data_IF_508403379678
#
_entry.id   IF_508403379678
#
_cell.length_a   1.000
_cell.length_b   1.000
_cell.length_c   1.000
_cell.angle_alpha   90.00
_cell.angle_beta   90.00
_cell.angle_gamma   90.00
#
_symmetry.space_group_name_H-M   'P 1'
#
loop_
_entity.id
_entity.type
_entity.pdbx_description
1 polymer ?
#
# COMPACT_ATOMS: atom_id res chain seq x y z
N UNK A 1 -12.23 -1.38 -2.18
CA UNK A 1 -13.26 -0.73 -2.97
C UNK A 1 -13.86 -1.18 -3.66
N UNK A 2 -14.96 -0.70 -4.11
CA UNK A 2 -16.29 -1.28 -4.43
C UNK A 2 -17.15 -0.38 -5.44
N UNK A 3 -17.25 -0.16 -6.69
CA UNK A 3 -18.03 0.43 -7.38
C UNK A 3 -19.19 0.76 -7.28
N UNK A 4 -20.23 1.47 -7.66
CA UNK A 4 -21.52 2.00 -7.52
C UNK A 4 -22.52 1.06 -7.64
N UNK A 5 -21.95 -0.39 -8.60
CA UNK A 5 -22.93 -1.12 -8.14
C UNK A 5 -22.66 -2.25 -7.03
N UNK A 6 -22.05 -1.82 -6.06
CA UNK A 6 -21.52 -2.33 -5.05
C UNK A 6 -20.38 -3.84 -5.15
N UNK A 7 -20.47 -3.66 -6.34
CA UNK A 7 -19.34 -5.06 -6.98
C UNK A 7 -17.86 -5.10 -6.79
N UNK A 8 -17.15 -5.38 -5.75
CA UNK A 8 -15.95 -5.01 -5.38
C UNK A 8 -14.70 -5.27 -6.37
N UNK A 9 -14.15 -3.85 -6.93
CA UNK A 9 -13.20 -4.05 -7.70
C UNK A 9 -11.66 -4.12 -7.71
N UNK A 10 -11.30 -3.66 -6.23
CA UNK A 10 -9.88 -4.64 -5.79
C UNK A 10 -9.92 -3.56 -4.76
N UNK A 11 -8.61 -4.16 -4.10
CA UNK A 11 -7.76 -3.46 -2.87
C UNK A 11 -6.80 -2.36 -3.08
N UNK A 12 -6.42 -1.34 -1.84
CA UNK A 12 -5.62 -0.68 -1.63
C UNK A 12 -4.96 -0.64 -0.23
N UNK A 13 -3.39 -1.14 -0.67
CA UNK A 13 -3.16 -1.56 0.64
C UNK A 13 -1.47 -0.46 1.04
N UNK A 14 -1.88 0.06 1.79
CA UNK A 14 -0.90 1.51 2.24
C UNK A 14 0.13 0.24 3.17
N UNK A 15 1.82 0.78 3.16
CA UNK A 15 2.35 0.62 3.71
C UNK A 15 3.27 1.69 4.44
N UNK A 16 3.31 2.10 5.91
CA UNK A 16 3.83 3.15 5.98
C UNK A 16 5.47 2.74 6.11
N UNK A 17 6.21 3.15 5.79
CA UNK A 17 7.65 2.99 5.88
C UNK A 17 8.12 1.47 5.36
N UNK A 18 7.52 1.20 4.99
CA UNK A 18 7.27 -0.60 4.29
C UNK A 18 8.71 -0.84 3.94
N UNK A 19 9.22 -1.89 4.35
CA UNK A 19 10.73 -2.38 4.23
C UNK A 19 10.38 -3.21 2.65
N UNK A 20 11.23 -2.44 1.40
CA UNK A 20 11.66 -3.01 0.71
C UNK A 20 12.59 -3.24 0.23
N UNK A 21 12.59 -4.55 -0.78
CA UNK A 21 13.92 -5.25 -0.85
C UNK A 21 14.00 -5.57 -2.70
N UNK A 22 15.12 -4.93 -3.18
CA UNK A 22 15.08 -5.05 -4.73
C UNK A 22 15.99 -5.60 -4.68
N UNK A 23 16.74 -7.23 -5.28
CA UNK A 23 16.87 -8.07 -5.37
C UNK A 23 17.76 -8.07 -7.40
N UNK A 24 18.38 -7.95 -7.49
CA UNK A 24 19.11 -8.14 -8.96
C UNK A 24 19.16 -9.54 -9.08
N UNK A 25 18.43 -9.82 -9.71
CA UNK A 25 18.16 -11.50 -10.54
C UNK A 25 19.09 -11.75 -11.65
N UNK A 26 20.00 -11.32 -12.15
CA UNK A 26 20.71 -11.70 -12.99
C UNK A 26 20.42 -10.62 -14.77
N UNK A 27 21.31 -10.73 -15.82
CA UNK A 27 21.19 -10.25 -16.75
C UNK A 27 19.27 -10.57 -17.29
N UNK A 28 18.67 -9.13 -17.90
CA UNK A 28 16.91 -9.88 -18.51
C UNK A 28 16.76 -10.47 -20.01
N UNK A 29 18.19 -10.23 -20.20
CA UNK A 29 18.22 -11.76 -21.51
C UNK A 29 18.80 -13.29 -21.42
N UNK A 30 18.91 -13.30 -19.75
CA UNK A 30 19.55 -15.27 -19.30
C UNK A 30 18.74 -16.21 -19.92
N UNK A 31 18.87 -16.94 -20.61
CA UNK A 31 17.92 -17.78 -20.82
C UNK A 31 17.12 -18.59 -19.55
N UNK A 32 15.66 -19.16 -20.00
CA UNK A 32 14.79 -19.20 -18.64
C UNK A 32 15.52 -20.10 -18.17
N UNK A 33 16.32 -21.21 -18.65
CA UNK A 33 17.15 -22.34 -17.73
C UNK A 33 18.47 -22.22 -17.00
N UNK A 34 18.91 -20.39 -17.32
CA UNK A 34 20.37 -20.05 -16.31
C UNK A 34 19.52 -19.75 -14.73
N UNK A 35 20.99 -20.25 -14.06
CA UNK A 35 21.41 -20.21 -12.90
C UNK A 35 21.16 -19.01 -12.40
N UNK A 36 20.28 -18.07 -11.74
CA UNK A 36 19.16 -16.61 -11.28
C UNK A 36 20.72 -15.53 -10.40
N UNK A 37 21.37 -14.71 -10.60
CA UNK A 37 22.36 -14.09 -10.11
C UNK A 37 23.83 -13.94 -11.03
N UNK A 38 25.04 -13.59 -10.09
CA UNK A 38 26.15 -13.01 -10.97
C UNK A 38 27.45 -14.24 -10.49
N UNK A 39 28.01 -14.50 -10.62
CA UNK A 39 29.37 -15.12 -9.78
C UNK A 39 30.36 -14.45 -9.42
N UNK A 40 30.45 -14.34 -8.47
CA UNK A 40 31.66 -13.32 -7.51
C UNK A 40 32.66 -14.33 -7.15
N UNK A 41 33.72 -14.35 -7.51
CA UNK A 41 35.46 -14.63 -6.91
C UNK A 41 35.22 -14.01 -4.82
N UNK A 42 35.12 -14.48 -4.41
CA UNK A 42 35.06 -14.27 -3.14
C UNK A 42 36.18 -14.12 -2.22
N UNK A 43 37.82 -14.63 -3.12
CA UNK A 43 39.17 -14.05 -2.77
C UNK A 43 39.22 -13.05 -3.24
N UNK A 44 39.05 -12.77 -4.69
CA UNK A 44 39.58 -11.63 -5.47
C UNK A 44 38.83 -10.45 -5.61
N UNK A 45 37.15 -10.75 -5.49
CA UNK A 45 36.10 -9.26 -5.29
C UNK A 45 35.72 -9.16 -6.44
N UNK A 46 36.33 -10.11 -7.71
CA UNK A 46 36.00 -9.94 -9.01
C UNK A 46 34.84 -10.77 -9.48
N UNK A 47 34.22 -9.78 -10.38
CA UNK A 47 32.65 -10.45 -10.78
C UNK A 47 32.76 -10.90 -12.71
N UNK A 48 32.53 -12.10 -12.56
CA UNK A 48 32.69 -12.89 -13.73
C UNK A 48 32.02 -12.11 -14.64
N UNK A 49 32.79 -12.31 -15.56
CA UNK A 49 32.06 -11.47 -17.25
C UNK A 49 30.77 -12.64 -17.40
N UNK A 50 29.62 -12.19 -18.00
CA UNK A 50 28.55 -12.90 -18.35
C UNK A 50 29.40 -14.14 -19.88
N UNK A 51 28.88 -15.23 -19.44
CA UNK A 51 29.52 -16.22 -20.84
C UNK A 51 28.60 -15.86 -21.76
N UNK A 52 27.62 -15.32 -21.95
CA UNK A 52 27.02 -15.00 -23.01
C UNK A 52 27.61 -13.56 -23.59
N UNK A 53 28.37 -12.55 -23.29
CA UNK A 53 29.02 -11.41 -23.58
C UNK A 53 29.52 -11.30 -25.15
N UNK A 54 28.88 -11.08 -25.91
CA UNK A 54 29.59 -10.86 -27.34
C UNK A 54 30.75 -9.66 -27.49
N UNK A 55 31.40 -9.01 -26.48
CA UNK A 55 32.31 -8.16 -26.25
C UNK A 55 33.78 -9.33 -26.11
N UNK A 56 35.13 -9.46 -26.42
CA UNK A 56 36.15 -10.02 -26.77
C UNK A 56 36.33 -10.70 -25.21
N UNK A 57 36.58 -11.27 -24.75
CA UNK A 57 37.15 -12.26 -23.43
C UNK A 57 38.55 -11.62 -23.67
N UNK A 58 39.19 -11.20 -23.11
CA UNK A 58 40.26 -10.42 -23.20
C UNK A 58 40.75 -11.95 -22.10
N UNK A 59 42.41 -12.56 -22.61
CA UNK A 59 42.99 -13.88 -22.01
C UNK A 59 43.24 -13.43 -20.47
N UNK A 60 43.22 -12.09 -19.84
CA UNK A 60 43.00 -11.26 -19.01
C UNK A 60 42.34 -12.09 -17.76
N UNK A 61 40.90 -11.82 -18.10
CA UNK A 61 40.07 -12.12 -17.35
C UNK A 61 40.17 -13.79 -16.52
N UNK A 62 40.28 -14.69 -17.56
CA UNK A 62 40.55 -16.09 -17.03
C UNK A 62 41.74 -16.68 -15.82
N UNK A 63 42.54 -15.66 -16.26
CA UNK A 63 43.97 -15.65 -15.16
C UNK A 63 43.49 -14.78 -13.65
N UNK A 64 42.45 -13.71 -13.99
CA UNK A 64 42.00 -13.10 -12.80
C UNK A 64 41.22 -13.73 -11.50
N UNK A 65 40.41 -14.76 -11.93
CA UNK A 65 39.45 -15.66 -11.03
C UNK A 65 40.24 -16.64 -10.47
N UNK A 66 40.46 -16.75 -9.20
CA UNK A 66 40.31 -17.84 -7.98
C UNK A 66 39.00 -19.04 -8.40
N UNK A 67 40.02 -19.91 -7.60
CA UNK A 67 38.80 -21.09 -7.58
C UNK A 67 37.99 -21.20 -6.05
N UNK A 68 37.46 -19.91 -5.76
CA UNK A 68 36.50 -20.09 -4.39
C UNK A 68 35.67 -18.53 -5.36
N UNK A 69 35.23 -19.55 -6.25
CA UNK A 69 33.48 -19.10 -6.57
C UNK A 69 32.11 -18.72 -6.39
N UNK A 70 31.51 -17.67 -6.15
CA UNK A 70 29.86 -18.39 -5.24
C UNK A 70 28.71 -17.94 -6.51
N UNK A 71 27.74 -17.90 -6.24
CA UNK A 71 26.31 -17.33 -7.30
C UNK A 71 25.81 -16.58 -5.85
N UNK A 72 25.99 -14.84 -6.43
CA UNK A 72 25.58 -14.29 -5.40
C UNK A 72 24.82 -13.50 -5.96
N UNK A 73 23.01 -12.82 -5.43
CA UNK A 73 22.18 -11.87 -5.80
C UNK A 73 22.31 -10.71 -5.21
N UNK A 74 22.98 -9.46 -5.36
CA UNK A 74 23.09 -8.20 -4.70
C UNK A 74 21.75 -7.38 -5.14
N UNK A 75 21.53 -7.46 -3.54
CA UNK A 75 19.91 -6.51 -3.21
C UNK A 75 20.50 -5.27 -2.81
N UNK A 76 19.37 -4.49 -2.35
CA UNK A 76 19.38 -3.00 -1.24
C UNK A 76 17.99 -3.10 -0.93
N UNK A 77 18.44 -2.96 0.46
CA UNK A 77 17.32 -2.79 1.12
C UNK A 77 17.37 -1.05 2.02
N UNK A 78 15.77 -0.87 1.82
CA UNK A 78 15.23 0.28 1.42
C UNK A 78 13.76 0.48 2.54
N UNK A 79 13.39 1.95 3.08
CA UNK A 79 12.20 1.49 3.74
C UNK A 79 11.49 3.01 3.15
N UNK A 80 10.74 2.55 2.48
CA UNK A 80 9.73 3.79 1.75
C UNK A 80 8.21 3.52 1.59
N UNK A 81 7.67 4.83 2.00
CA UNK A 81 6.12 4.79 2.05
C UNK A 81 5.24 4.14 0.57
N UNK A 82 4.84 3.03 0.41
CA UNK A 82 4.39 2.25 -0.38
C UNK A 82 2.55 2.43 -0.24
N UNK A 83 1.98 2.30 -1.65
CA UNK A 83 0.56 1.96 -2.02
C UNK A 83 0.47 0.81 -3.09
N UNK A 84 -0.33 -0.16 -3.10
CA UNK A 84 -0.43 -1.53 -3.26
C UNK A 84 -1.61 -1.47 -3.96
N UNK A 85 -1.88 -1.63 -5.18
CA UNK A 85 -3.19 -1.74 -6.19
C UNK A 85 -3.50 -3.19 -6.40
N UNK A 86 -4.01 -3.51 -6.11
CA UNK A 86 -5.05 -5.20 -6.34
C UNK A 86 -6.26 -5.42 -6.84
N UNK A 87 -6.62 -5.17 -7.89
CA UNK A 87 -7.56 -5.64 -9.20
C UNK A 87 -8.45 -6.95 -8.35
N UNK A 88 -9.55 -6.95 -7.92
CA UNK A 88 -10.01 -8.58 -7.66
C UNK A 88 -10.52 -9.55 -8.62
N UNK A 89 -10.44 -8.41 -9.84
CA UNK A 89 -10.62 -9.55 -11.09
C UNK A 89 -9.35 -9.27 -11.49
N UNK A 90 -8.33 -10.22 -12.66
CA UNK A 90 -7.92 -9.79 -13.37
C UNK A 90 -7.82 -9.10 -14.61
N UNK A 91 -7.17 -8.01 -14.54
CA UNK A 91 -6.96 -7.27 -15.43
C UNK A 91 -6.38 -7.57 -16.83
N UNK A 92 -6.47 -7.40 -18.26
CA UNK A 92 -5.84 -7.63 -19.36
C UNK A 92 -3.96 -6.91 -18.99
N UNK A 93 -3.67 -7.31 -19.83
CA UNK A 93 -2.13 -6.51 -19.84
C UNK A 93 -1.83 -5.60 -20.39
N UNK A 94 -2.49 -4.89 -21.45
CA UNK A 94 -2.56 -3.34 -21.72
C UNK A 94 -3.71 -2.62 -20.79
N UNK A 95 -4.58 -3.60 -20.33
CA UNK A 95 -5.37 -2.56 -19.14
C UNK A 95 -4.11 -2.36 -18.29
N UNK A 96 -3.38 -3.49 -17.64
CA UNK A 96 -2.43 -3.44 -16.48
C UNK A 96 -1.34 -1.78 -16.73
N UNK A 97 -0.87 -2.16 -17.71
CA UNK A 97 0.30 -1.44 -18.64
C UNK A 97 -0.29 0.40 -18.14
N UNK A 98 -1.55 0.44 -19.11
CA UNK A 98 -1.95 1.51 -19.36
C UNK A 98 -2.52 2.35 -17.95
N UNK A 99 -3.22 1.54 -17.55
CA UNK A 99 -3.61 1.84 -15.98
C UNK A 99 -2.19 2.28 -14.64
N UNK A 100 -1.49 1.35 -14.89
CA UNK A 100 0.52 1.68 -14.12
C UNK A 100 0.33 3.01 -14.88
N UNK A 101 0.94 3.61 -16.30
CA UNK A 101 1.05 4.64 -16.29
C UNK A 101 0.35 5.89 -16.44
N UNK A 102 -1.46 5.65 -16.06
CA UNK A 102 -1.86 6.86 -15.80
C UNK A 102 -1.99 7.26 -14.53
N UNK A 103 -2.54 6.39 -13.59
CA UNK A 103 -1.82 6.47 -12.18
C UNK A 103 -0.48 6.87 -11.36
N UNK A 104 0.51 6.52 -11.94
CA UNK A 104 1.77 7.30 -11.93
C UNK A 104 1.69 8.90 -12.56
N UNK A 105 1.17 8.99 -13.65
CA UNK A 105 1.41 10.67 -14.16
C UNK A 105 0.31 11.29 -13.60
N UNK A 106 -0.67 10.56 -13.04
CA UNK A 106 -1.69 11.76 -12.82
C UNK A 106 -1.56 11.95 -10.84
N UNK A 107 -0.40 11.12 -10.29
CA UNK A 107 -0.31 11.46 -8.81
C UNK A 107 1.14 12.80 -9.34
N UNK A 108 1.73 12.19 -10.34
CA UNK A 108 3.26 13.06 -10.56
C UNK A 108 2.36 14.88 -10.94
N UNK A 109 1.85 14.73 -11.69
CA UNK A 109 0.66 16.12 -11.89
C UNK A 109 -0.25 16.51 -11.19
N UNK A 110 -0.52 16.14 -10.20
CA UNK A 110 -1.54 16.58 -8.79
C UNK A 110 -0.58 16.86 -7.93
N UNK A 111 0.76 16.62 -7.67
CA UNK A 111 1.36 16.53 -6.12
C UNK A 111 2.82 17.47 -6.64
N UNK A 112 3.00 17.85 -8.56
CA UNK A 112 4.19 18.58 -9.16
C UNK A 112 5.73 17.17 -8.74
N UNK A 113 5.17 16.66 -8.73
CA UNK A 113 6.32 15.10 -8.75
C UNK A 113 7.29 15.24 -9.83
N UNK A 114 8.68 15.14 -9.82
CA UNK A 114 9.10 14.63 -10.60
C UNK A 114 9.54 13.22 -11.15
N UNK A 115 9.88 12.70 -12.43
CA UNK A 115 9.89 11.28 -12.80
C UNK A 115 10.50 10.69 -11.38
N UNK A 116 11.63 11.02 -10.98
CA UNK A 116 12.55 10.23 -10.56
C UNK A 116 12.19 9.87 -9.06
N UNK A 117 10.78 10.45 -8.38
CA UNK A 117 10.38 10.54 -6.89
C UNK A 117 9.45 10.27 -6.66
N UNK A 118 8.82 9.06 -7.87
CA UNK A 118 7.63 8.41 -7.70
C UNK A 118 7.70 7.02 -8.72
N UNK A 119 7.99 5.93 -8.08
CA UNK A 119 8.10 4.85 -8.74
C UNK A 119 6.62 4.24 -9.11
N UNK A 120 6.24 3.09 -10.24
CA UNK A 120 4.92 2.06 -10.50
C UNK A 120 6.21 0.97 -10.95
N UNK A 121 5.75 -0.28 -10.02
CA UNK A 121 5.91 -1.09 -10.43
C UNK A 121 5.01 -2.21 -10.72
N UNK A 122 4.66 -3.02 -11.70
CA UNK A 122 4.10 -4.31 -12.25
C UNK A 122 4.34 -5.23 -10.90
N UNK A 123 3.72 -6.33 -10.29
CA UNK A 123 3.84 -7.32 -9.22
C UNK A 123 2.88 -8.67 -9.97
N UNK A 124 3.71 -10.05 -9.82
CA UNK A 124 5.10 -9.94 -9.11
C UNK A 124 6.10 -9.35 -10.31
N UNK A 125 5.83 -9.43 -11.83
CA UNK A 125 7.07 -8.79 -12.41
C UNK A 125 6.21 -8.15 -14.13
N UNK A 126 7.12 -7.46 -14.63
CA UNK A 126 6.73 -7.33 -15.81
C UNK A 126 6.06 -8.18 -16.88
N UNK A 127 6.47 -9.89 -16.90
CA UNK A 127 5.71 -10.40 -17.56
C UNK A 127 4.03 -11.22 -17.27
N UNK A 128 3.71 -10.83 -15.59
CA UNK A 128 2.55 -11.44 -14.85
C UNK A 128 2.22 -9.97 -14.15
N UNK A 129 1.45 -9.12 -14.64
CA UNK A 129 1.03 -7.99 -13.94
C UNK A 129 -0.37 -7.64 -13.30
N UNK A 130 -0.62 -8.44 -11.92
CA UNK A 130 -1.62 -8.88 -11.09
C UNK A 130 -1.62 -7.83 -10.59
N UNK A 131 -0.80 -6.64 -10.03
CA UNK A 131 -0.86 -5.72 -9.05
C UNK A 131 0.21 -4.34 -9.26
N UNK A 132 -0.08 -3.49 -8.86
CA UNK A 132 -0.07 -1.93 -9.12
C UNK A 132 1.15 -1.91 -7.76
N UNK A 133 2.30 -1.53 -7.50
CA UNK A 133 3.43 -1.26 -6.73
C UNK A 133 3.47 0.35 -6.67
N UNK A 134 3.12 1.40 -6.14
CA UNK A 134 3.51 2.69 -6.31
C UNK A 134 4.62 2.43 -4.71
N UNK A 135 5.34 3.73 -4.85
CA UNK A 135 6.52 3.69 -3.64
C UNK A 135 6.84 4.88 -4.11
N UNK A 136 7.35 5.83 -3.07
CA UNK A 136 7.91 7.17 -3.12
C UNK A 136 9.48 6.70 -2.80
N UNK A 137 10.43 7.33 -3.91
CA UNK A 137 11.58 6.94 -4.52
C UNK A 137 12.61 8.02 -3.20
N UNK A 138 12.17 9.06 -3.56
CA UNK A 138 12.57 10.30 -2.27
C UNK A 138 12.93 9.90 -1.32
N UNK A 139 14.02 10.08 -0.68
CA UNK A 139 14.61 10.14 0.54
C UNK A 139 13.49 10.26 1.95
N UNK A 140 12.83 9.78 2.76
CA UNK A 140 12.49 10.36 3.81
C UNK A 140 11.00 10.57 3.44
N UNK A 141 10.37 10.37 1.99
CA UNK A 141 8.91 10.32 1.43
C UNK A 141 8.58 11.56 1.63
N UNK A 142 7.37 12.05 0.67
CA UNK A 142 6.68 13.03 0.13
C UNK A 142 5.53 13.16 1.19
N UNK A 143 4.86 11.39 1.34
CA UNK A 143 4.01 11.09 2.31
C UNK A 143 2.52 11.75 1.60
N UNK A 144 2.68 11.57 0.11
CA UNK A 144 1.55 11.52 -1.08
C UNK A 144 0.83 10.18 -0.82
N UNK A 145 1.51 9.48 -1.01
CA UNK A 145 0.62 7.88 -0.92
C UNK A 145 -0.49 7.69 0.10
N UNK A 146 0.01 8.39 1.34
CA UNK A 146 -0.63 8.40 2.57
C UNK A 146 -2.12 9.36 2.10
N UNK A 147 -1.87 10.31 1.57
CA UNK A 147 -3.30 11.59 1.31
C UNK A 147 -4.39 10.45 0.29
N UNK A 148 -3.36 9.71 -0.45
CA UNK A 148 -4.34 8.59 -1.33
C UNK A 148 -5.36 7.62 -0.40
N UNK A 149 -5.09 7.74 0.82
CA UNK A 149 -5.97 7.21 1.40
C UNK A 149 -7.40 7.76 1.76
N UNK A 150 -7.33 9.27 1.98
CA UNK A 150 -8.30 9.79 1.86
C UNK A 150 -9.37 9.52 0.74
N UNK A 151 -10.35 9.15 0.52
CA UNK A 151 -11.69 8.84 -0.60
C UNK A 151 -11.42 10.43 -1.69
N UNK A 152 -11.56 11.20 -0.83
CA UNK A 152 -11.95 12.50 -1.44
C UNK A 152 -10.16 12.91 -2.36
N UNK A 153 -8.62 12.43 -1.81
CA UNK A 153 -7.90 12.82 -2.81
C UNK A 153 -7.68 11.16 -4.06
N UNK A 154 -8.27 10.35 -3.54
CA UNK A 154 -8.40 9.26 -4.44
C UNK A 154 -9.04 9.69 -5.53
N UNK A 155 -10.58 9.95 -5.11
CA UNK A 155 -11.13 10.59 -6.70
C UNK A 155 -10.39 11.60 -7.32
N UNK A 156 -10.03 12.94 -6.60
CA UNK A 156 -9.41 13.38 -7.51
C UNK A 156 -7.78 13.35 -8.22
N UNK A 157 -7.05 12.28 -8.04
CA UNK A 157 -6.23 11.50 -8.78
C UNK A 157 -7.06 10.67 -9.92
N UNK A 158 -8.22 10.19 -9.69
CA UNK A 158 -8.30 9.37 -10.40
C UNK A 158 -8.88 10.50 -11.64
N UNK A 159 -9.53 11.33 -11.33
CA UNK A 159 -10.20 12.26 -12.49
C UNK A 159 -8.69 13.14 -12.93
N UNK A 160 -7.94 13.25 -12.32
CA UNK A 160 -6.64 13.65 -12.68
C UNK A 160 -5.91 12.65 -13.86
N UNK A 161 -5.82 11.34 -13.33
CA UNK A 161 -5.65 10.30 -14.35
C UNK A 161 -6.60 9.98 -15.83
N UNK A 162 -8.45 10.98 -15.56
CA UNK A 162 -8.61 11.20 -17.04
C UNK A 162 -8.38 12.13 -17.82
N UNK A 163 -7.94 13.44 -17.14
CA UNK A 163 -7.19 14.56 -17.84
C UNK A 163 -6.02 14.18 -18.63
N UNK A 164 -5.28 13.43 -17.96
CA UNK A 164 -4.13 13.10 -17.94
C UNK A 164 -4.04 11.82 -19.54
N UNK A 165 -5.02 10.84 -19.15
CA UNK A 165 -5.20 10.45 -20.64
C UNK A 165 -6.12 11.16 -21.85
N UNK A 166 -6.32 12.48 -22.05
CA UNK A 166 -7.21 12.85 -22.53
C UNK A 166 -9.14 12.91 -22.49
N UNK A 167 -9.28 12.40 -21.52
CA UNK A 167 -10.81 12.30 -21.08
C UNK A 167 -11.33 13.12 -20.63
N UNK A 168 -12.34 13.84 -20.94
CA UNK A 168 -13.57 14.71 -20.06
C UNK A 168 -13.81 13.51 -18.71
N UNK A 169 -13.55 14.17 -17.36
CA UNK A 169 -13.44 13.77 -16.40
C UNK A 169 -14.92 13.44 -16.09
N UNK A 170 -16.22 14.23 -16.59
CA UNK A 170 -17.79 14.16 -16.00
C UNK A 170 -18.52 13.04 -17.00
N UNK A 171 -18.35 13.61 -17.96
CA UNK A 171 -18.53 12.20 -19.68
C UNK A 171 -18.05 11.47 -19.76
N UNK A 172 -16.83 11.12 -19.57
CA UNK A 172 -15.74 10.55 -20.30
C UNK A 172 -15.14 10.53 -21.89
N UNK A 173 -15.89 11.73 -22.19
CA UNK A 173 -15.51 12.10 -23.69
C UNK A 173 -14.32 12.05 -23.92
N UNK A 174 -13.79 11.24 -25.33
CA UNK A 174 -12.35 11.57 -25.55
C UNK A 174 -12.50 13.06 -26.42
N UNK A 175 -11.05 13.72 -25.79
CA UNK A 175 -10.88 14.93 -26.34
C UNK A 175 -9.80 15.00 -27.29
N UNK A 176 -9.90 13.78 -27.79
CA UNK A 176 -8.82 12.85 -29.06
C UNK A 176 -7.50 13.91 -28.61
N UNK A 177 -6.43 15.08 -27.59
CA UNK A 177 -5.06 15.06 -27.33
C UNK A 177 -5.13 16.13 -26.11
N UNK A 178 -4.21 16.38 -25.53
CA UNK A 178 -3.89 17.62 -24.53
C UNK A 178 -4.71 18.82 -25.37
N UNK A 179 -4.66 19.84 -24.17
CA UNK A 179 -5.10 21.22 -24.54
C UNK A 179 -4.27 21.84 -25.58
N UNK A 180 -3.15 21.72 -25.63
CA UNK A 180 -2.00 23.05 -26.47
C UNK A 180 -1.23 21.77 -27.41
N UNK A 181 -1.68 20.33 -27.21
CA UNK A 181 -1.56 19.65 -28.70
C UNK A 181 -1.56 19.82 -29.90
N UNK A 182 -1.12 20.22 -30.68
CA UNK A 182 -1.36 20.00 -32.69
C UNK A 182 -2.24 19.25 -32.75
N UNK A 183 -1.51 17.35 -32.71
CA UNK A 183 -2.01 16.33 -32.81
C UNK A 183 -2.89 15.60 -32.37
N UNK A 184 -3.76 14.47 -32.58
CA UNK A 184 -4.78 13.63 -31.97
C UNK A 184 -3.24 12.87 -31.12
N UNK A 185 -3.74 12.39 -30.08
CA UNK A 185 -3.26 11.32 -29.66
C UNK A 185 -4.10 9.85 -30.02
N UNK A 186 -3.32 8.86 -31.09
CA UNK A 186 -4.69 7.88 -31.16
C UNK A 186 -3.84 7.05 -29.75
N UNK A 187 -3.15 5.84 -29.60
CA UNK A 187 -3.02 5.19 -28.66
C UNK A 187 -2.75 5.71 -27.43
N UNK A 188 -1.32 6.34 -26.84
CA UNK A 188 -0.92 7.06 -26.31
C UNK A 188 0.29 7.82 -27.07
N UNK A 189 0.59 9.06 -26.35
CA UNK A 189 1.45 10.03 -26.70
C UNK A 189 2.60 10.64 -25.49
N UNK A 190 3.32 11.09 -25.54
CA UNK A 190 4.44 11.64 -24.32
C UNK A 190 3.25 12.95 -23.25
N UNK A 191 2.37 13.61 -23.95
CA UNK A 191 1.54 13.79 -23.13
C UNK A 191 0.18 13.41 -22.75
N UNK A 192 0.53 12.39 -22.86
CA UNK A 192 -1.00 11.51 -22.14
C UNK A 192 -0.10 10.10 -21.23
N UNK A 193 0.82 9.16 -21.64
CA UNK A 193 0.65 7.84 -20.84
C UNK A 193 1.78 7.21 -20.90
N UNK A 194 3.11 7.90 -21.83
CA UNK A 194 4.18 7.57 -22.30
C UNK A 194 5.54 8.30 -21.45
N UNK A 195 6.21 8.03 -20.96
CA UNK A 195 7.61 8.48 -20.44
C UNK A 195 8.76 7.92 -21.11
N UNK A 196 10.06 8.20 -20.78
CA UNK A 196 11.29 7.48 -21.24
C UNK A 196 11.42 6.27 -19.96
N UNK A 197 10.67 6.37 -18.85
CA UNK A 197 10.60 4.90 -17.61
C UNK A 197 10.26 3.88 -18.58
N UNK A 198 8.70 4.19 -19.02
CA UNK A 198 8.33 2.91 -19.98
C UNK A 198 7.95 2.47 -21.24
N UNK A 199 9.47 3.39 -21.67
CA UNK A 199 9.53 2.97 -23.10
C UNK A 199 9.15 1.53 -23.93
N UNK A 200 9.99 0.57 -22.96
CA UNK A 200 9.08 -0.72 -23.16
C UNK A 200 8.45 -1.74 -23.33
N UNK A 201 7.17 -0.63 -22.44
CA UNK A 201 5.63 -1.15 -22.47
C UNK A 201 5.18 -0.18 -23.38
N UNK A 202 5.89 1.28 -24.40
CA UNK A 202 4.82 1.90 -25.25
C UNK A 202 3.54 1.11 -26.50
N UNK A 203 4.48 -0.09 -26.81
CA UNK A 203 3.75 -0.56 -27.80
C UNK A 203 2.14 -1.09 -27.31
N UNK A 204 2.07 -1.34 -25.87
CA UNK A 204 1.23 -2.20 -25.08
C UNK A 204 0.43 -1.23 -24.22
N UNK A 205 1.02 0.41 -24.10
CA UNK A 205 0.03 1.39 -24.06
C UNK A 205 -1.00 1.79 -24.69
N UNK A 206 -2.17 1.64 -24.04
CA UNK A 206 -3.91 2.14 -24.80
C UNK A 206 -4.69 3.08 -23.74
N UNK A 207 -4.90 4.20 -24.09
CA UNK A 207 -5.93 5.17 -22.98
C UNK A 207 -7.16 4.56 -22.67
N UNK A 208 -7.42 4.33 -24.19
CA UNK A 208 -8.99 3.39 -24.00
C UNK A 208 -9.50 2.52 -24.15
N UNK A 209 -8.03 1.41 -23.07
CA UNK A 209 -8.60 0.07 -22.60
C UNK A 209 -8.94 0.88 -21.41
N UNK A 210 -8.39 1.84 -20.57
CA UNK A 210 -9.30 2.20 -19.47
C UNK A 210 -9.56 3.71 -19.18
N UNK A 211 -10.18 4.04 -19.49
CA UNK A 211 -11.13 4.79 -19.85
C UNK A 211 -12.27 4.17 -18.88
N UNK A 212 -12.87 2.99 -18.85
CA UNK A 212 -14.30 3.00 -18.51
C UNK A 212 -13.85 2.13 -17.16
N UNK A 213 -12.83 1.82 -16.54
CA UNK A 213 -12.13 1.46 -15.40
C UNK A 213 -11.88 2.35 -14.77
N UNK A 214 -11.26 3.90 -15.05
CA UNK A 214 -10.67 5.21 -14.70
C UNK A 214 -12.50 5.72 -14.08
N UNK A 215 -13.56 5.67 -14.97
CA UNK A 215 -14.87 5.90 -14.78
C UNK A 215 -15.09 5.44 -13.35
N UNK A 216 -15.10 3.86 -13.70
CA UNK A 216 -15.92 3.31 -12.45
C UNK A 216 -14.92 3.40 -11.16
N UNK A 217 -14.16 3.47 -11.06
CA UNK A 217 -12.36 4.00 -9.76
C UNK A 217 -13.40 5.60 -9.57
N UNK A 218 -13.53 6.43 -10.39
CA UNK A 218 -14.26 8.03 -9.98
C UNK A 218 -15.65 7.91 -9.36
N UNK A 219 -16.19 6.43 -8.85
CA UNK A 219 -17.33 7.04 -7.81
C UNK A 219 -17.03 5.77 -7.22
N UNK A 220 -15.86 4.89 -6.90
CA UNK A 220 -15.65 3.92 -6.15
C UNK A 220 -15.58 4.68 -4.57
N UNK A 221 -16.61 3.54 -3.57
CA UNK A 221 -16.56 3.48 -2.25
C UNK A 221 -15.95 2.59 -1.61
N UNK A 222 -15.22 3.14 -0.69
CA UNK A 222 -13.89 2.93 0.11
C UNK A 222 -14.52 1.89 1.72
N UNK A 223 -14.05 0.69 2.10
CA UNK A 223 -14.61 0.45 3.36
C UNK A 223 -12.63 0.27 4.22
N UNK A 224 -12.11 1.16 5.33
CA UNK A 224 -11.27 0.59 5.31
C UNK A 224 -10.76 0.25 6.51
N UNK A 225 -10.45 -0.95 6.37
CA UNK A 225 -9.64 -2.01 7.31
C UNK A 225 -8.03 -1.63 7.72
N UNK A 226 -7.86 -1.45 9.12
CA UNK A 226 -6.52 -1.26 9.38
C UNK A 226 -5.60 -2.69 9.72
N UNK A 227 -6.45 -4.00 9.24
CA UNK A 227 -5.85 -5.40 9.34
C UNK A 227 -5.43 -5.42 7.64
N UNK A 228 -4.51 -6.25 7.36
CA UNK A 228 -4.51 -7.49 5.79
C UNK A 228 -5.67 -8.21 5.78
N UNK A 229 -6.88 -8.31 6.66
CA UNK A 229 -8.11 -8.93 6.37
C UNK A 229 -9.26 -7.99 5.77
N UNK A 230 -9.94 -8.03 4.87
CA UNK A 230 -11.26 -7.62 4.82
C UNK A 230 -11.97 -6.96 5.58
N UNK A 231 -12.36 -5.48 5.93
CA UNK A 231 -12.78 -4.87 6.97
C UNK A 231 -13.38 -6.03 7.76
N UNK A 232 -14.54 -6.67 6.97
CA UNK A 232 -16.02 -7.39 7.14
C UNK A 232 -15.54 -8.38 8.17
N UNK A 233 -14.68 -9.28 7.66
CA UNK A 233 -13.62 -10.60 8.47
C UNK A 233 -12.89 -10.54 9.54
N UNK A 234 -12.16 -9.27 9.14
CA UNK A 234 -11.59 -8.60 10.47
C UNK A 234 -12.59 -8.18 11.87
N UNK A 235 -13.67 -7.51 11.49
CA UNK A 235 -14.51 -7.41 12.51
C UNK A 235 -15.31 -8.69 13.11
N UNK A 236 -15.16 -9.37 12.08
CA UNK A 236 -15.75 -11.00 12.50
C UNK A 236 -14.89 -11.53 13.76
N UNK A 237 -13.76 -11.64 12.76
CA UNK A 237 -12.76 -12.12 13.59
C UNK A 237 -12.88 -11.60 15.43
N UNK A 238 -12.99 -9.97 15.60
CA UNK A 238 -12.88 -9.10 16.72
C UNK A 238 -13.69 -9.96 17.87
N UNK A 239 -15.18 -9.71 16.64
CA UNK A 239 -16.43 -9.89 17.44
C UNK A 239 -16.01 -11.70 17.99
N UNK A 240 -15.68 -12.44 17.44
CA UNK A 240 -15.44 -13.57 17.83
C UNK A 240 -14.50 -14.29 18.84
N UNK A 241 -13.93 -13.00 19.21
CA UNK A 241 -13.01 -12.90 20.65
C UNK A 241 -13.57 -12.24 21.77
N UNK A 242 -14.49 -10.95 21.52
CA UNK A 242 -15.34 -10.37 21.91
C UNK A 242 -15.63 -11.59 23.23
N UNK A 243 -15.32 -10.63 25.01
CA UNK A 243 -16.32 -12.09 25.84
C UNK A 243 -17.12 -11.53 26.48
N UNK A 244 -17.77 -10.16 26.09
CA UNK A 244 -19.21 -9.22 26.05
C UNK A 244 -19.33 -8.97 25.85
N UNK A 245 -21.26 -8.72 25.00
CA UNK A 245 -21.85 -7.94 24.43
C UNK A 245 -22.00 -6.50 24.24
N UNK A 246 -21.00 -5.99 25.41
CA UNK A 246 -20.89 -4.08 25.25
C UNK A 246 -19.43 -4.34 24.55
N UNK A 247 -18.75 -4.92 24.53
CA UNK A 247 -17.74 -5.16 23.23
C UNK A 247 -18.04 -5.54 22.05
N UNK A 248 -18.99 -6.06 21.74
CA UNK A 248 -20.25 -6.55 20.29
C UNK A 248 -20.23 -4.98 19.79
N UNK A 249 -20.75 -4.51 20.83
CA UNK A 249 -21.67 -3.06 20.76
C UNK A 249 -20.87 -2.20 20.20
N UNK A 250 -19.84 -2.07 21.12
CA UNK A 250 -18.59 -0.77 20.67
C UNK A 250 -18.08 -1.31 19.52
N UNK A 251 -17.51 -2.66 18.85
CA UNK A 251 -17.17 -2.80 17.54
C UNK A 251 -18.71 -2.44 16.72
N UNK A 252 -19.84 -2.67 16.66
CA UNK A 252 -20.47 -2.07 15.68
C UNK A 252 -20.54 -0.75 15.85
N UNK A 253 -20.53 -0.11 16.45
CA UNK A 253 -20.63 1.75 17.01
C UNK A 253 -19.29 2.19 16.33
N UNK A 254 -18.42 1.26 16.37
CA UNK A 254 -17.04 1.83 15.02
C UNK A 254 -17.32 1.38 13.85
N UNK A 255 -18.36 0.24 13.35
CA UNK A 255 -18.09 -0.13 12.20
C UNK A 255 -19.21 0.91 11.28
N UNK A 256 -20.38 1.19 11.95
CA UNK A 256 -21.54 2.01 11.87
C UNK A 256 -20.95 3.34 11.13
N UNK A 257 -19.69 3.60 11.92
CA UNK A 257 -19.64 5.43 11.51
C UNK A 257 -18.37 5.21 10.82
N UNK A 258 -17.59 3.88 10.40
CA UNK A 258 -16.62 3.80 9.69
C UNK A 258 -15.38 4.16 9.99
N UNK A 259 -15.46 3.94 11.84
CA UNK A 259 -14.24 4.83 12.25
C UNK A 259 -12.69 3.36 12.28
N UNK A 260 -11.74 3.57 12.66
CA UNK A 260 -10.38 2.64 12.55
C UNK A 260 -11.01 0.93 13.93
N UNK A 261 -11.39 -0.06 13.47
CA UNK A 261 -11.05 -0.87 14.09
C UNK A 261 -9.66 -1.02 14.70
N UNK A 262 -9.75 -1.56 16.13
CA UNK A 262 -8.09 -1.90 16.65
C UNK A 262 -7.91 -3.51 16.18
N UNK A 263 -6.13 -3.16 16.13
CA UNK A 263 -5.37 -4.16 15.39
C UNK A 263 -5.52 -5.76 15.91
N UNK A 264 -6.04 -5.74 17.33
CA UNK A 264 -6.62 -6.85 18.15
C UNK A 264 -7.65 -7.28 19.18
N UNK A 265 -7.90 -8.42 19.35
CA UNK A 265 -9.18 -8.25 20.89
C UNK A 265 -8.10 -9.42 21.79
N UNK A 266 -8.42 -9.08 22.89
CA UNK A 266 -8.15 -10.21 23.86
C UNK A 266 -6.86 -10.91 23.73
N UNK A 267 -5.82 -9.84 23.40
CA UNK A 267 -4.46 -10.29 23.40
C UNK A 267 -3.50 -9.94 24.84
N UNK A 268 -2.76 -11.09 25.51
CA UNK A 268 -2.28 -10.80 26.77
C UNK A 268 -0.74 -10.26 26.19
N UNK A 269 -0.28 -9.35 27.00
CA UNK A 269 0.48 -8.53 27.04
C UNK A 269 1.51 -8.50 28.48
N UNK A 270 2.10 -9.08 28.17
CA UNK A 270 3.33 -10.22 29.22
C UNK A 270 3.91 -8.44 30.19
N UNK A 271 4.07 -7.47 30.09
CA UNK A 271 4.69 -5.92 29.67
C UNK A 271 3.66 -5.85 31.12
N UNK A 272 2.35 -6.17 31.98
CA UNK A 272 1.53 -5.49 32.82
C UNK A 272 1.13 -6.35 32.93
N UNK A 273 0.70 -7.64 33.06
CA UNK A 273 0.05 -9.05 33.68
C UNK A 273 -1.41 -8.45 32.62
N UNK A 274 -1.83 -8.21 31.84
CA UNK A 274 -3.35 -7.77 31.65
C UNK A 274 -3.67 -8.45 30.05
N UNK A 275 -4.49 -8.68 30.05
CA UNK A 275 -5.67 -8.58 28.86
C UNK A 275 -6.65 -7.70 28.52
N UNK A 276 -6.14 -6.75 27.73
CA UNK A 276 -7.38 -5.50 27.65
C UNK A 276 -7.72 -6.13 26.64
N UNK A 277 -9.28 -5.36 26.09
CA UNK A 277 -10.35 -5.97 25.27
C UNK A 277 -9.76 -5.50 23.97
N UNK A 278 -9.22 -4.65 23.61
CA UNK A 278 -8.59 -4.32 22.53
C UNK A 278 -7.22 -3.69 22.18
N UNK A 279 -6.63 -3.99 21.36
CA UNK A 279 -5.61 -3.28 21.27
C UNK A 279 -5.45 -2.54 19.56
N UNK A 280 -4.48 -1.62 19.66
CA UNK A 280 -3.82 -0.86 18.36
C UNK A 280 -2.53 -0.97 18.41
N UNK A 281 -1.84 -1.94 18.36
CA UNK A 281 -1.08 -2.10 18.29
C UNK A 281 -0.08 -1.11 17.79
N UNK A 282 -0.06 -1.19 16.44
CA UNK A 282 0.80 -0.47 16.08
C UNK A 282 1.13 1.59 16.84
N UNK A 283 0.19 2.23 17.20
CA UNK A 283 -0.20 3.19 17.63
C UNK A 283 0.22 3.34 19.47
N UNK A 284 0.74 1.56 20.36
CA UNK A 284 0.99 1.16 21.47
C UNK A 284 -0.57 2.04 22.22
N UNK A 285 -2.27 1.05 22.16
CA UNK A 285 -3.12 1.97 22.76
C UNK A 285 -3.63 0.88 23.21
N UNK A 286 -4.20 1.01 24.35
CA UNK A 286 -4.67 -0.34 24.78
C UNK A 286 -6.37 0.29 25.45
N UNK A 287 -7.77 -0.52 24.87
CA UNK A 287 -8.81 -0.10 25.10
C UNK A 287 -9.52 -1.39 26.34
N UNK A 288 -10.11 -0.41 27.11
CA UNK A 288 -11.03 -1.60 27.72
C UNK A 288 -12.38 -0.48 28.32
N UNK A 289 -13.60 -1.90 27.51
CA UNK A 289 -14.34 -1.54 27.51
C UNK A 289 -15.51 -1.92 28.88
N UNK A 290 -15.31 -1.17 29.56
CA UNK A 290 -16.05 -1.52 31.29
C UNK A 290 -17.31 -1.82 31.65
N UNK A 291 -17.84 -2.38 31.71
CA UNK A 291 -19.41 -2.81 31.65
C UNK A 291 -19.70 -2.56 33.48
N UNK A 292 -20.86 -3.14 33.93
CA UNK A 292 -21.47 -2.55 35.33
C UNK A 292 -20.16 -3.26 36.04
N UNK A 293 -20.27 -4.66 36.35
CA UNK A 293 -19.22 -4.99 37.31
C UNK A 293 -18.03 -4.40 37.48
N UNK A 294 -17.81 -3.09 36.48
CA UNK A 294 -16.00 -2.76 37.04
C UNK A 294 -16.24 -1.53 37.88
N UNK A 295 -17.86 -1.08 38.56
CA UNK A 295 -18.33 -0.18 39.53
C UNK A 295 -17.68 -0.88 40.86
N UNK A 296 -17.21 -2.07 40.87
CA UNK A 296 -16.46 -2.03 42.63
C UNK A 296 -14.84 -1.74 42.84
N UNK A 297 -14.62 -1.35 44.30
CA UNK A 297 -13.91 -0.84 44.78
C UNK A 297 -12.35 -1.44 44.20
N UNK A 298 -12.27 -2.56 44.55
CA UNK A 298 -11.49 -3.84 44.76
C UNK A 298 -10.89 -3.86 42.97
N UNK A 299 -11.69 -3.48 41.79
CA UNK A 299 -11.12 -3.57 40.57
C UNK A 299 -10.73 -2.12 40.37
N UNK A 300 -10.84 -0.61 40.79
CA UNK A 300 -10.59 0.17 40.47
C UNK A 300 -8.76 0.27 40.99
N UNK A 301 -8.39 -0.37 41.66
CA UNK A 301 -7.19 -0.38 42.66
C UNK A 301 -6.27 -1.29 41.50
N UNK A 302 -6.68 -2.54 40.89
CA UNK A 302 -6.04 -2.85 40.01
C UNK A 302 -6.23 -2.66 38.78
N UNK A 303 -7.10 -1.81 38.58
CA UNK A 303 -6.97 -0.93 37.16
C UNK A 303 -5.58 0.13 37.42
N UNK A 304 -6.03 0.51 38.47
CA UNK A 304 -5.02 1.91 38.36
C UNK A 304 -4.02 1.79 38.25
N UNK A 305 -3.15 -0.03 38.79
CA UNK A 305 -1.78 -0.32 38.70
C UNK A 305 -1.51 -0.55 37.56
N UNK A 306 -2.24 -1.63 36.86
CA UNK A 306 -2.15 -1.85 35.32
C UNK A 306 -2.27 -0.73 34.40
N UNK A 307 -2.80 0.02 34.69
CA UNK A 307 -2.68 1.47 33.90
C UNK A 307 -1.46 1.91 33.76
N UNK A 308 -0.45 2.44 35.20
CA UNK A 308 0.39 2.68 35.45
C UNK A 308 1.61 2.42 34.92
N UNK A 309 1.44 0.60 35.06
CA UNK A 309 2.32 0.02 34.37
C UNK A 309 2.20 0.09 32.44
N UNK A 310 1.43 -0.35 32.39
CA UNK A 310 0.98 0.53 30.63
C UNK A 310 1.92 1.31 30.23
N UNK A 311 1.57 2.70 30.87
CA UNK A 311 1.69 4.00 30.61
C UNK A 311 3.34 3.80 31.03
N UNK A 312 4.53 3.19 31.92
CA UNK A 312 5.90 3.27 32.19
C UNK A 312 6.05 2.40 30.68
N UNK A 313 5.45 1.76 30.37
CA UNK A 313 6.23 1.17 28.90
C UNK A 313 5.54 1.69 27.68
N UNK A 314 5.36 2.60 27.97
CA UNK A 314 4.96 3.80 26.68
C UNK A 314 3.77 3.28 25.61
N UNK A 315 2.72 2.43 26.77
CA UNK A 315 1.11 2.45 26.11
C UNK A 315 -0.07 3.35 26.73
N UNK A 316 -0.58 3.79 26.19
CA UNK A 316 -1.80 4.95 26.37
C UNK A 316 -2.98 3.61 26.30
N UNK A 317 -3.80 4.22 27.66
CA UNK A 317 -5.24 3.29 27.81
C UNK A 317 -6.03 4.29 27.52
N UNK A 318 -7.10 3.30 26.98
CA UNK A 318 -8.71 4.36 27.04
C UNK A 318 -9.85 3.28 27.45
N UNK A 319 -10.44 3.89 27.98
CA UNK A 319 -11.65 3.47 28.80
C UNK A 319 -12.77 3.94 28.00
N UNK A 320 -13.46 3.03 27.58
CA UNK A 320 -14.81 2.97 27.11
C UNK A 320 -16.21 2.31 28.71
N UNK A 321 -16.46 3.32 29.42
CA UNK A 321 -17.54 3.43 30.28
C UNK A 321 -19.17 2.91 29.91
N UNK A 322 -19.80 1.88 30.09
CA UNK A 322 -21.22 1.47 29.37
C UNK A 322 -22.21 2.82 29.64
N UNK A 323 -22.08 3.65 30.67
CA UNK A 323 -22.70 5.15 30.91
C UNK A 323 -22.06 6.24 29.96
N UNK A 324 -20.44 6.21 29.87
CA UNK A 324 -20.02 7.38 28.70
C UNK A 324 -20.46 7.42 27.42
N UNK A 325 -20.52 8.39 26.88
CA UNK A 325 -20.89 8.93 25.39
C UNK A 325 -19.62 8.37 24.58
N UNK A 326 -19.80 7.52 23.85
CA UNK A 326 -18.64 6.87 23.29
C UNK A 326 -17.87 7.94 22.37
N UNK A 327 -19.18 8.65 21.78
CA UNK A 327 -18.64 9.55 20.68
C UNK A 327 -17.13 10.88 21.05
N UNK A 328 -17.89 11.07 22.56
CA UNK A 328 -17.16 12.27 22.98
C UNK A 328 -15.76 12.03 23.62
N UNK A 329 -15.54 9.96 23.80
CA UNK A 329 -13.83 9.75 23.92
C UNK A 329 -13.39 9.84 22.71
N UNK A 330 -14.19 9.17 21.91
CA UNK A 330 -13.08 8.92 20.21
C UNK A 330 -13.21 10.09 20.16
N UNK A 331 -13.71 11.19 20.04
CA UNK A 331 -13.51 12.87 19.18
C UNK A 331 -12.41 13.53 20.08
N UNK A 332 -12.04 12.79 21.50
CA UNK A 332 -10.31 12.98 22.13
C UNK A 332 -9.43 12.67 21.49
N UNK A 333 -9.72 11.76 20.47
CA UNK A 333 -8.28 10.32 20.08
C UNK A 333 -9.05 10.86 18.21
N UNK A 334 -8.60 11.45 17.42
CA UNK A 334 -9.25 11.33 16.26
C UNK A 334 -7.91 10.66 15.40
N UNK A 335 -7.01 11.01 15.66
CA UNK A 335 -6.01 10.27 14.69
C UNK A 335 -6.12 8.63 15.26
N UNK A 336 -6.16 8.69 16.30
CA UNK A 336 -6.50 6.75 16.37
C UNK A 336 -7.40 5.97 16.15
N UNK A 337 -8.91 6.91 15.98
CA UNK A 337 -9.83 6.51 15.23
C UNK A 337 -10.54 6.61 13.63
N UNK A 338 -9.57 7.68 13.58
CA UNK A 338 -9.48 8.15 11.91
C UNK A 338 -11.09 8.88 11.92
N UNK A 339 -11.04 10.13 12.86
CA UNK A 339 -11.85 11.18 12.72
C UNK A 339 -11.53 12.38 12.16
N UNK A 340 -12.13 12.67 10.81
CA UNK A 340 -11.52 13.71 10.19
C UNK A 340 -12.16 15.13 11.44
N UNK A 341 -11.09 15.57 11.76
CA UNK A 341 -11.33 17.24 12.46
C UNK A 341 -11.40 18.13 11.28
#
# INVERSE_FOLDING_TARGET
MRNAEKVEFGTLTYGDSATIYRINMGFRRSKENQRRGFLLDLERGYWATDSNSQEPQSEDDDVRMSNSKEWVRPYVRDHKNCLLLEPKESLTEEEMISLQAALKRAIQNRYQLEESELAALPLPDENERRSILLYESSEGGAGILKQLLNPNEFHAMIVESLRVAHFDPESGRDNLRAENARENCEAACYDCLMSYSNQRDHQKIDRHTIRDILMELKTAEFEISESHLPRMMHLTNLKSKAESKLEIQWLDFLEERNLHLPSNAQKYLEIAETTPDFIYEEKKVVIYIDGPPHDYPERQRRDKRQEADLKDYGWDVIRFHHHDSWEKIIGQYPTLFGVNQ
#
